data_IF_986805834781
#
_entry.id   IF_986805834781
#
_cell.length_a   1.000
_cell.length_b   1.000
_cell.length_c   1.000
_cell.angle_alpha   90.00
_cell.angle_beta   90.00
_cell.angle_gamma   90.00
#
_symmetry.space_group_name_H-M   'P 1'
#
loop_
_entity.id
_entity.type
_entity.pdbx_description
1 polymer ?
#
# COMPACT_ATOMS: atom_id res chain seq x y z
N UNK A 1 -0.01 9.77 -24.14
CA UNK A 1 0.78 8.35 -23.68
C UNK A 1 -0.35 7.80 -24.91
N UNK A 2 0.79 6.49 -25.31
CA UNK A 2 0.58 4.83 -25.84
C UNK A 2 -0.78 4.19 -25.20
N UNK A 3 -1.93 4.07 -25.89
CA UNK A 3 -2.66 3.51 -25.23
C UNK A 3 -2.62 1.77 -25.08
N UNK A 4 -1.45 1.28 -25.36
CA UNK A 4 -1.37 -0.09 -25.52
C UNK A 4 -0.68 -0.77 -23.86
N UNK A 5 0.18 0.20 -23.66
CA UNK A 5 1.70 0.20 -22.00
C UNK A 5 0.58 -0.11 -21.21
N UNK A 6 -0.59 -0.06 -20.70
CA UNK A 6 -1.31 -0.26 -19.44
C UNK A 6 -1.31 -1.58 -19.28
N UNK A 7 -1.02 -2.51 -20.02
CA UNK A 7 -1.57 -3.78 -19.82
C UNK A 7 0.02 -4.44 -19.23
N UNK A 8 0.72 -4.26 -19.30
CA UNK A 8 2.42 -4.16 -19.41
C UNK A 8 2.43 -4.14 -18.29
N UNK A 9 2.20 -2.57 -17.54
CA UNK A 9 2.29 -2.02 -16.41
C UNK A 9 1.63 -2.94 -15.73
N UNK A 10 0.04 -3.22 -15.66
CA UNK A 10 -0.88 -3.81 -14.82
C UNK A 10 0.20 -5.21 -14.30
N UNK A 11 0.40 -6.35 -15.40
CA UNK A 11 1.13 -7.34 -15.15
C UNK A 11 2.74 -7.60 -14.69
N UNK A 12 3.41 -6.27 -14.54
CA UNK A 12 4.37 -6.17 -13.71
C UNK A 12 4.25 -5.58 -12.46
N UNK A 13 3.00 -5.19 -12.68
CA UNK A 13 2.22 -4.38 -11.01
C UNK A 13 2.07 -5.93 -10.07
N UNK A 14 1.22 -6.85 -10.99
CA UNK A 14 0.53 -7.79 -10.63
C UNK A 14 2.19 -8.75 -9.77
N UNK A 15 2.84 -8.83 -10.75
CA UNK A 15 4.34 -9.79 -10.55
C UNK A 15 5.00 -8.99 -9.38
N UNK A 16 4.99 -7.82 -9.47
CA UNK A 16 5.76 -7.40 -8.37
C UNK A 16 4.75 -7.28 -7.09
N UNK A 17 3.92 -7.39 -6.91
CA UNK A 17 3.30 -7.87 -6.04
C UNK A 17 3.56 -9.05 -5.38
N UNK A 18 3.21 -10.24 -5.62
CA UNK A 18 4.02 -11.71 -5.44
C UNK A 18 4.83 -11.58 -4.97
N UNK A 19 6.08 -11.00 -5.83
CA UNK A 19 7.35 -11.10 -5.50
C UNK A 19 7.37 -10.44 -3.62
N UNK A 20 6.81 -9.32 -4.00
CA UNK A 20 7.12 -8.49 -2.41
C UNK A 20 6.10 -9.40 -1.39
N UNK A 21 5.22 -10.06 -1.12
CA UNK A 21 4.36 -10.95 -0.29
C UNK A 21 4.84 -12.01 -0.56
N UNK A 22 6.23 -12.34 -0.95
CA UNK A 22 7.23 -13.61 -0.77
C UNK A 22 8.29 -12.90 -0.19
N UNK A 23 8.86 -11.75 -0.33
CA UNK A 23 9.84 -10.99 0.36
C UNK A 23 9.52 -11.17 1.98
N UNK A 24 8.14 -10.23 2.06
CA UNK A 24 7.63 -10.31 3.69
C UNK A 24 7.40 -11.83 4.24
N UNK A 25 6.88 -12.62 3.63
CA UNK A 25 6.71 -14.22 4.00
C UNK A 25 8.29 -14.72 4.82
N UNK A 26 8.99 -15.03 3.59
CA UNK A 26 10.72 -15.15 4.12
C UNK A 26 11.33 -14.27 4.99
N UNK A 27 10.90 -13.21 5.46
CA UNK A 27 11.46 -12.42 6.61
C UNK A 27 12.54 -11.22 6.32
N UNK A 28 12.70 -11.64 4.50
CA UNK A 28 13.84 -10.90 3.66
C UNK A 28 13.94 -9.32 3.40
N UNK A 29 14.57 -8.72 4.33
CA UNK A 29 14.26 -7.23 4.44
C UNK A 29 15.66 -6.63 4.41
N UNK A 30 16.15 -5.95 3.66
CA UNK A 30 17.38 -5.02 3.48
C UNK A 30 16.84 -3.43 4.04
N UNK A 31 15.55 -3.29 4.25
CA UNK A 31 15.19 -2.46 4.91
C UNK A 31 15.39 -2.31 6.55
N UNK A 32 15.65 -0.81 6.88
CA UNK A 32 16.19 -0.46 8.32
C UNK A 32 14.97 -1.17 9.41
N UNK A 33 14.56 -1.30 10.39
CA UNK A 33 13.93 -2.01 11.24
C UNK A 33 13.70 -3.47 11.23
N UNK A 34 14.17 -3.81 9.89
CA UNK A 34 14.00 -5.52 9.69
C UNK A 34 12.22 -5.23 8.88
N UNK A 35 12.06 -4.69 8.77
CA UNK A 35 10.76 -4.27 8.08
C UNK A 35 11.04 -4.92 6.69
N UNK A 36 9.93 -5.99 6.22
CA UNK A 36 9.94 -6.15 4.71
C UNK A 36 9.32 -5.82 3.51
N UNK A 37 8.80 -4.22 3.98
CA UNK A 37 8.03 -3.02 3.23
C UNK A 37 8.33 -1.92 4.30
N UNK A 38 7.73 -0.67 2.89
CA UNK A 38 6.93 0.31 3.38
C UNK A 38 6.22 0.59 2.91
N UNK A 39 4.93 1.24 3.73
CA UNK A 39 3.73 1.24 2.96
C UNK A 39 4.20 2.83 2.41
N UNK A 40 2.95 2.80 1.22
CA UNK A 40 3.04 4.38 0.82
C UNK A 40 2.70 5.97 1.61
N UNK A 41 1.99 5.16 2.18
CA UNK A 41 1.50 6.47 3.20
C UNK A 41 2.30 6.66 4.44
N UNK A 42 3.33 5.97 4.69
CA UNK A 42 4.51 6.36 5.10
C UNK A 42 5.03 7.41 4.85
N UNK A 43 5.42 7.20 3.89
CA UNK A 43 6.33 8.41 2.69
C UNK A 43 5.83 9.36 2.48
N UNK A 44 4.24 9.35 2.21
CA UNK A 44 3.08 10.08 1.66
C UNK A 44 2.49 10.90 2.58
N UNK A 45 3.16 11.00 3.61
CA UNK A 45 2.84 11.58 4.77
C UNK A 45 2.98 13.54 4.52
N UNK A 46 2.48 14.39 5.11
CA UNK A 46 2.30 15.53 4.61
C UNK A 46 3.60 15.88 4.93
N UNK A 47 4.53 15.55 5.38
CA UNK A 47 6.05 15.69 5.88
C UNK A 47 6.37 14.45 6.16
N UNK A 48 7.46 14.16 5.15
CA UNK A 48 8.63 13.08 4.94
C UNK A 48 9.47 13.66 5.78
N UNK A 49 10.09 12.88 6.46
CA UNK A 49 11.16 12.44 7.39
C UNK A 49 11.86 11.32 8.15
N UNK A 50 12.73 10.67 7.46
CA UNK A 50 13.23 9.43 7.84
C UNK A 50 13.17 9.81 9.35
N UNK A 51 13.90 9.94 9.97
CA UNK A 51 13.95 10.41 11.45
C UNK A 51 12.64 10.03 12.26
N UNK A 52 11.87 10.70 11.63
CA UNK A 52 10.61 10.54 12.41
C UNK A 52 9.93 9.60 11.94
N UNK A 53 10.06 8.85 10.89
CA UNK A 53 9.08 7.40 10.58
C UNK A 53 9.94 6.43 11.31
N UNK A 54 11.37 6.60 11.90
CA UNK A 54 12.48 6.07 12.68
C UNK A 54 11.60 6.00 14.25
N UNK A 55 11.04 7.25 14.29
CA UNK A 55 10.57 6.97 15.80
C UNK A 55 8.71 6.18 15.68
N UNK A 56 8.58 6.88 14.37
CA UNK A 56 7.01 6.43 14.28
C UNK A 56 7.29 4.85 14.69
N UNK A 57 8.24 4.02 14.11
CA UNK A 57 7.95 2.68 13.97
C UNK A 57 8.45 2.13 15.13
N UNK A 58 9.43 2.66 16.38
CA UNK A 58 9.99 2.35 17.44
C UNK A 58 9.00 3.01 18.55
N UNK A 59 8.19 4.16 18.85
CA UNK A 59 7.30 4.11 19.47
C UNK A 59 5.97 4.29 19.68
N UNK A 60 5.73 3.87 17.87
CA UNK A 60 4.22 3.85 17.24
C UNK A 60 4.06 5.37 16.88
N UNK A 61 2.94 5.50 15.83
CA UNK A 61 2.49 6.93 15.60
C UNK A 61 1.18 7.45 16.16
N UNK A 62 1.19 9.01 16.51
CA UNK A 62 -0.11 9.59 17.28
C UNK A 62 -0.78 10.08 15.63
N UNK A 63 -1.91 9.73 15.98
CA UNK A 63 -2.77 10.46 14.98
C UNK A 63 -3.21 11.87 15.10
N UNK A 64 -2.86 12.93 14.35
CA UNK A 64 -3.23 14.12 14.31
C UNK A 64 -4.71 14.43 14.01
N UNK A 65 -5.61 15.28 14.53
CA UNK A 65 -6.89 15.21 14.32
C UNK A 65 -7.28 15.00 12.85
N UNK A 66 -6.87 15.90 12.28
CA UNK A 66 -6.88 15.89 10.60
C UNK A 66 -7.24 14.59 10.07
N UNK A 67 -5.98 13.57 10.45
CA UNK A 67 -5.78 12.07 10.32
C UNK A 67 -7.10 10.96 11.15
N UNK A 68 -7.33 11.79 11.72
CA UNK A 68 -8.86 11.13 12.62
C UNK A 68 -9.69 11.31 11.78
N UNK A 69 -9.70 12.39 11.01
CA UNK A 69 -11.32 12.99 10.58
C UNK A 69 -11.58 12.45 9.23
N UNK A 70 -9.98 12.57 8.17
CA UNK A 70 -10.09 11.89 7.23
C UNK A 70 -10.00 10.70 7.14
N UNK A 71 -9.70 9.25 8.54
CA UNK A 71 -9.87 8.14 8.42
C UNK A 71 -11.03 7.84 8.23
N UNK A 72 -12.50 8.66 9.45
CA UNK A 72 -13.57 8.58 9.03
C UNK A 72 -14.64 8.38 7.99
N UNK A 73 -13.58 9.57 6.92
CA UNK A 73 -14.41 9.76 5.75
C UNK A 73 -14.14 8.93 5.32
N UNK A 74 -12.84 7.93 4.80
CA UNK A 74 -12.73 6.94 3.95
C UNK A 74 -13.75 6.09 4.57
N UNK A 75 -13.65 5.25 5.76
CA UNK A 75 -14.28 4.62 6.36
C UNK A 75 -15.96 4.60 5.80
N UNK A 76 -16.50 5.67 5.87
CA UNK A 76 -17.67 6.07 5.11
C UNK A 76 -18.03 5.79 3.93
N UNK A 77 -16.87 6.35 3.12
CA UNK A 77 -17.01 6.19 1.74
C UNK A 77 -16.82 4.46 1.04
N UNK A 78 -16.59 3.67 2.39
CA UNK A 78 -16.13 2.40 2.09
C UNK A 78 -17.51 1.24 2.46
N UNK A 79 -18.23 2.23 3.77
CA UNK A 79 -19.34 1.36 4.41
C UNK A 79 -20.50 0.33 3.65
N UNK A 80 -20.62 1.04 2.08
CA UNK A 80 -21.28 0.17 1.24
C UNK A 80 -20.43 -0.90 0.66
N UNK A 81 -18.78 -0.80 0.55
CA UNK A 81 -18.12 -1.31 -0.54
C UNK A 81 -17.99 -2.68 -0.07
N UNK A 82 -18.05 -3.88 -1.20
CA UNK A 82 -17.98 -5.05 -0.87
C UNK A 82 -16.50 -5.77 -1.56
N UNK A 83 -15.95 -6.26 0.14
CA UNK A 83 -14.31 -6.65 -0.05
C UNK A 83 -14.35 -8.35 -1.18
N UNK A 84 -13.68 -7.41 -2.03
CA UNK A 84 -13.61 -8.53 -2.80
C UNK A 84 -11.70 -8.83 -2.82
N UNK A 85 -11.75 -10.26 -3.13
CA UNK A 85 -10.23 -10.96 -3.13
C UNK A 85 -9.52 -10.08 -4.78
N UNK A 86 -8.45 -10.16 -4.70
CA UNK A 86 -7.68 -9.58 -5.62
C UNK A 86 -7.59 -10.54 -6.70
N UNK A 87 -7.29 -11.92 -6.49
CA UNK A 87 -7.67 -12.69 -7.62
C UNK A 87 -9.22 -12.76 -7.97
N UNK A 88 -10.30 -12.31 -7.80
CA UNK A 88 -11.68 -12.16 -7.95
C UNK A 88 -11.83 -11.19 -8.75
N UNK A 89 -11.25 -9.81 -8.13
CA UNK A 89 -10.86 -8.05 -8.84
C UNK A 89 -9.92 -8.45 -9.81
N UNK A 90 -9.03 -8.95 -10.30
CA UNK A 90 -8.44 -9.58 -11.46
C UNK A 90 -9.68 -10.05 -12.69
N UNK A 91 -10.22 -11.07 -12.27
CA UNK A 91 -10.91 -11.87 -13.27
C UNK A 91 -12.11 -10.60 -13.76
N UNK A 92 -12.63 -9.59 -12.61
CA UNK A 92 -13.74 -8.88 -13.17
C UNK A 92 -13.09 -7.77 -14.09
N UNK A 93 -11.68 -7.72 -14.03
CA UNK A 93 -11.23 -6.48 -15.22
C UNK A 93 -11.35 -7.66 -16.59
N UNK A 94 -12.35 -6.75 -17.30
CA UNK A 94 -12.50 -7.09 -18.88
C UNK A 94 -10.81 -7.84 -19.23
N UNK A 95 -10.98 -9.23 -20.00
CA UNK A 95 -9.77 -9.39 -21.09
C UNK A 95 -10.09 -8.86 -21.88
N UNK A 96 -9.04 -8.52 -22.76
CA UNK A 96 -9.17 -7.87 -24.33
C UNK A 96 -8.86 -9.57 -25.03
#
# INVERSE_FOLDING_TARGET
MPQDNWKTIFENQVKLREELIERVKKGKSNLKFNRPYLIVSDIASQFYSEAKLELDYIFGKIKTEAQKEGTKLHDRMAEDAEAIKFKELVKKIPKA
#
